data_IF_331313332731
#
_entry.id   IF_331313332731
#
_cell.length_a   1.000
_cell.length_b   1.000
_cell.length_c   1.000
_cell.angle_alpha   90.00
_cell.angle_beta   90.00
_cell.angle_gamma   90.00
#
_symmetry.space_group_name_H-M   'P 1'
#
loop_
_entity.id
_entity.type
_entity.pdbx_description
1 polymer ?
#
# COMPACT_ATOMS: atom_id res chain seq x y z
N UNK A 1 0.96 0.66 -5.52
CA UNK A 1 1.36 1.93 -6.19
C UNK A 1 1.70 2.72 -5.29
N UNK A 2 0.72 3.24 -4.20
CA UNK A 2 0.76 4.32 -3.33
C UNK A 2 1.81 4.46 -2.31
N UNK A 3 2.49 3.06 -1.83
CA UNK A 3 3.84 3.12 -0.99
C UNK A 3 4.83 3.93 -1.54
N UNK A 4 5.36 3.53 -3.04
CA UNK A 4 6.60 3.24 -3.66
C UNK A 4 6.60 5.09 -4.21
N UNK A 5 4.69 5.72 -4.81
CA UNK A 5 4.39 7.12 -4.84
C UNK A 5 4.61 7.93 -3.75
N UNK A 6 4.47 7.48 -2.74
CA UNK A 6 4.54 8.04 -1.45
C UNK A 6 5.68 8.45 -0.86
N UNK A 7 6.91 7.49 -0.44
CA UNK A 7 7.99 7.46 -0.30
C UNK A 7 9.17 7.78 -0.87
N UNK A 8 9.15 7.49 -2.26
CA UNK A 8 9.93 8.42 -3.65
C UNK A 8 11.56 8.07 -2.61
N UNK A 9 12.01 6.81 -2.23
CA UNK A 9 13.02 6.34 -1.53
C UNK A 9 13.82 5.89 -2.75
N UNK A 10 15.19 5.80 -3.05
CA UNK A 10 15.96 5.44 -3.71
C UNK A 10 17.32 4.81 -3.60
N UNK A 11 17.40 3.37 -4.29
CA UNK A 11 19.08 3.25 -3.68
C UNK A 11 19.96 4.19 -3.75
N UNK A 12 20.87 3.83 -2.16
CA UNK A 12 21.72 5.23 -1.33
C UNK A 12 21.00 5.55 -0.76
N UNK A 13 19.86 5.85 -0.26
CA UNK A 13 19.45 6.82 0.41
C UNK A 13 18.74 6.15 2.28
N UNK A 14 18.38 7.02 2.93
CA UNK A 14 18.33 6.41 4.41
C UNK A 14 16.62 6.29 4.43
N UNK A 15 16.07 5.38 4.97
CA UNK A 15 14.52 5.73 5.35
C UNK A 15 14.72 7.24 6.12
N UNK A 16 15.23 7.71 6.77
CA UNK A 16 15.07 8.57 7.82
C UNK A 16 15.92 10.12 6.95
N UNK A 17 16.26 9.88 5.52
CA UNK A 17 16.12 10.79 4.59
C UNK A 17 14.94 11.58 4.47
N UNK A 18 15.01 12.80 3.36
CA UNK A 18 13.71 13.68 2.58
C UNK A 18 12.73 14.17 3.85
N UNK A 19 13.73 14.93 4.86
CA UNK A 19 12.43 15.89 5.27
C UNK A 19 12.61 17.24 4.87
N UNK A 20 13.09 17.69 4.06
CA UNK A 20 13.12 18.85 2.95
C UNK A 20 11.29 18.58 1.98
N UNK A 21 10.79 17.58 1.88
CA UNK A 21 9.73 17.59 1.28
C UNK A 21 8.60 18.40 1.96
N UNK A 22 7.85 19.45 1.62
CA UNK A 22 7.06 19.85 1.93
C UNK A 22 5.97 19.95 3.00
N UNK A 23 5.87 18.51 3.61
CA UNK A 23 5.48 17.71 4.19
C UNK A 23 6.09 17.76 5.90
N UNK A 24 7.28 18.19 5.73
CA UNK A 24 8.19 17.90 6.67
C UNK A 24 8.56 16.20 7.40
N UNK A 25 7.80 15.23 6.49
CA UNK A 25 8.43 14.33 7.25
C UNK A 25 9.25 13.21 5.68
N UNK A 26 10.18 12.54 6.44
CA UNK A 26 10.83 11.36 6.07
C UNK A 26 10.37 10.50 5.34
N UNK A 27 10.95 9.63 4.42
CA UNK A 27 10.64 8.46 3.76
C UNK A 27 9.94 7.27 4.28
N UNK A 28 10.39 7.48 5.45
CA UNK A 28 9.96 6.01 6.32
C UNK A 28 8.49 6.44 6.80
N UNK A 29 7.88 7.77 7.39
CA UNK A 29 6.75 8.11 7.58
C UNK A 29 6.05 8.45 6.34
N UNK A 30 6.63 8.95 5.18
CA UNK A 30 6.09 8.76 4.03
C UNK A 30 5.39 7.79 3.51
N UNK A 31 6.26 6.74 3.89
CA UNK A 31 5.55 5.20 3.71
C UNK A 31 4.74 4.60 4.43
N UNK A 32 4.80 4.90 5.64
CA UNK A 32 3.71 4.33 6.39
C UNK A 32 2.19 5.04 5.91
N UNK A 33 2.17 6.10 5.36
CA UNK A 33 1.06 6.88 4.97
C UNK A 33 0.52 6.03 3.93
N UNK A 34 1.71 5.64 2.84
CA UNK A 34 1.18 5.22 1.48
C UNK A 34 0.38 3.98 1.74
N UNK A 35 0.86 2.80 2.41
CA UNK A 35 0.49 2.20 3.39
C UNK A 35 -1.06 1.76 3.61
N UNK A 36 -1.07 2.60 4.26
CA UNK A 36 -2.42 3.07 5.03
C UNK A 36 -3.55 3.62 4.27
N UNK A 37 -2.88 4.46 3.19
CA UNK A 37 -3.90 4.96 2.15
C UNK A 37 -4.42 3.52 1.33
N UNK A 38 -3.19 2.55 1.29
CA UNK A 38 -3.54 1.42 0.07
C UNK A 38 -4.34 0.60 1.37
N UNK A 39 -3.73 0.43 2.56
CA UNK A 39 -5.48 -0.25 3.00
C UNK A 39 -6.77 -0.17 3.34
N UNK A 40 -6.89 1.23 3.14
CA UNK A 40 -8.09 1.91 3.34
C UNK A 40 -8.75 1.75 1.80
N UNK A 41 -8.06 1.62 1.12
CA UNK A 41 -8.60 1.59 -0.51
C UNK A 41 -8.60 0.15 -0.88
N UNK A 42 -7.64 -1.02 -0.37
CA UNK A 42 -7.52 -2.21 -0.60
C UNK A 42 -9.31 -2.86 -0.11
N UNK A 43 -9.31 -2.33 1.09
CA UNK A 43 -10.78 -2.41 2.12
C UNK A 43 -11.95 -2.17 1.78
N UNK A 44 -11.60 -0.77 1.10
CA UNK A 44 -13.31 -0.18 0.46
C UNK A 44 -13.33 -0.66 -0.95
N UNK A 45 -12.75 -1.75 -2.06
CA UNK A 45 -12.91 -2.57 -2.66
C UNK A 45 -13.38 -3.90 -2.31
N UNK A 46 -12.85 -4.01 -1.45
CA UNK A 46 -13.51 -5.69 -0.93
C UNK A 46 -14.60 -5.39 -0.66
N UNK A 47 -15.13 -4.28 0.02
CA UNK A 47 -16.43 -4.03 0.64
C UNK A 47 -17.78 -3.43 -0.52
N UNK A 48 -16.83 -3.05 -1.41
CA UNK A 48 -17.39 -2.66 -2.83
C UNK A 48 -18.25 -3.84 -3.51
N UNK A 49 -17.04 -5.02 -3.85
CA UNK A 49 -17.17 -5.81 -4.71
C UNK A 49 -18.14 -6.93 -3.97
N UNK A 50 -17.71 -7.08 -2.23
CA UNK A 50 -19.06 -7.97 -1.44
C UNK A 50 -20.58 -7.72 -1.53
N UNK A 51 -20.70 -6.52 -1.79
CA UNK A 51 -22.00 -5.97 -1.91
C UNK A 51 -22.63 -6.17 -2.98
N UNK A 52 -21.50 -6.41 -4.01
CA UNK A 52 -22.23 -6.93 -5.70
C UNK A 52 -22.59 -8.15 -5.61
N UNK A 53 -22.32 -9.29 -4.74
CA UNK A 53 -22.51 -10.45 -4.56
C UNK A 53 -21.38 -11.39 -4.97
N UNK A 54 -20.00 -10.84 -5.23
CA UNK A 54 -19.23 -11.27 -5.14
C UNK A 54 -18.54 -12.21 -3.65
N UNK A 55 -17.56 -13.26 -3.96
CA UNK A 55 -16.87 -13.69 -2.67
C UNK A 55 -15.58 -12.77 -3.20
N UNK A 56 -15.11 -12.45 -2.13
CA UNK A 56 -13.70 -11.23 -2.01
C UNK A 56 -13.25 -11.50 -0.94
N UNK A 57 -11.33 -11.87 -1.37
CA UNK A 57 -10.46 -12.04 -0.40
C UNK A 57 -9.34 -11.18 -0.63
N UNK A 58 -8.58 -10.60 0.41
CA UNK A 58 -7.28 -10.07 0.26
C UNK A 58 -6.30 -11.11 0.84
N UNK A 59 -5.45 -10.86 -0.22
CA UNK A 59 -4.51 -12.13 0.03
C UNK A 59 -3.50 -11.16 -0.06
N UNK A 60 -2.02 -11.64 1.07
CA UNK A 60 -0.59 -11.49 1.08
C UNK A 60 0.24 -12.14 0.59
N UNK A 61 0.71 -11.57 -0.91
CA UNK A 61 1.14 -13.29 -1.42
C UNK A 61 2.57 -13.33 -1.82
N UNK A 62 3.52 -12.01 -1.19
CA UNK A 62 4.81 -11.84 -0.67
C UNK A 62 4.88 -10.86 0.61
N UNK A 63 6.61 -11.03 0.99
CA UNK A 63 6.71 -10.49 2.03
C UNK A 63 7.01 -9.23 1.88
N UNK A 64 6.91 -7.68 2.32
CA UNK A 64 6.89 -6.58 2.27
C UNK A 64 8.69 -6.43 1.71
N UNK A 65 9.66 -6.44 2.25
CA UNK A 65 11.12 -6.65 1.55
C UNK A 65 11.17 -7.03 0.11
N UNK A 66 10.09 -7.78 -0.10
CA UNK A 66 10.35 -8.14 -1.72
C UNK A 66 9.69 -7.46 -2.31
N UNK A 67 8.35 -6.99 -2.00
CA UNK A 67 7.54 -5.45 -2.53
C UNK A 67 6.42 -5.04 -1.23
N UNK A 68 6.34 -3.69 -1.86
CA UNK A 68 5.47 -2.88 -0.78
C UNK A 68 3.74 -3.19 -1.90
N UNK A 69 3.95 -3.56 -2.74
CA UNK A 69 2.71 -4.14 -3.29
C UNK A 69 2.39 -5.81 -2.87
N UNK A 70 2.36 -6.07 -1.88
CA UNK A 70 2.31 -7.18 -1.55
C UNK A 70 1.06 -8.32 -1.33
N UNK A 71 -0.46 -7.43 -1.70
CA UNK A 71 -1.49 -7.72 -1.58
C UNK A 71 -2.18 -7.34 -2.97
N UNK A 72 -3.10 -8.70 -2.68
CA UNK A 72 -3.74 -8.56 -4.18
C UNK A 72 -5.58 -8.92 -3.70
N UNK A 73 -6.04 -8.34 -4.32
CA UNK A 73 -7.61 -8.56 -4.29
C UNK A 73 -8.18 -9.78 -4.92
N UNK A 74 -8.55 -11.08 -4.52
CA UNK A 74 -9.12 -11.81 -5.10
C UNK A 74 -10.97 -12.06 -5.11
N UNK A 75 -11.51 -12.10 -6.53
CA UNK A 75 -12.26 -11.97 -7.25
C UNK A 75 -13.10 -13.13 -7.38
N UNK A 76 -14.35 -14.40 -6.78
CA UNK A 76 -14.65 -15.18 -7.13
C UNK A 76 -15.82 -15.65 -7.59
N UNK A 77 -16.49 -15.98 -8.95
CA UNK A 77 -17.49 -16.52 -9.04
C UNK A 77 -17.87 -17.90 -8.26
N UNK A 78 -19.08 -17.12 -8.16
CA UNK A 78 -19.73 -18.76 -7.79
C UNK A 78 -21.02 -19.03 -8.43
#
# INVERSE_FOLDING_TARGET
MFSWATNGIRPGLSAEDGADHFTGLDFKHREKIGLSTRRILDESRKIAMAQRGFEVELVKYVQSDISLENNCLLIKNI
#
